data_IF_560626082145
#
_entry.id   IF_560626082145
#
_cell.length_a   1.000
_cell.length_b   1.000
_cell.length_c   1.000
_cell.angle_alpha   90.00
_cell.angle_beta   90.00
_cell.angle_gamma   90.00
#
_symmetry.space_group_name_H-M   'P 1'
#
loop_
_entity.id
_entity.type
_entity.pdbx_description
1 polymer ?
#
# COMPACT_ATOMS: atom_id res chain seq x y z
N UNK A 1 12.31 3.90 16.44
CA UNK A 1 11.08 4.36 15.76
C UNK A 1 10.44 3.44 16.32
N UNK A 2 8.97 3.68 17.61
CA UNK A 2 8.06 3.00 17.53
C UNK A 2 7.47 2.57 16.08
N UNK A 3 6.97 1.33 15.66
CA UNK A 3 6.19 1.07 14.27
C UNK A 3 5.18 2.73 14.85
N UNK A 4 4.54 3.31 13.79
CA UNK A 4 3.14 3.89 14.21
C UNK A 4 1.82 3.31 14.54
N UNK A 5 1.61 2.40 15.46
CA UNK A 5 0.36 2.04 16.36
C UNK A 5 -0.75 2.96 16.06
N UNK A 6 -1.26 2.63 14.63
CA UNK A 6 -2.20 3.21 13.80
C UNK A 6 -3.48 2.75 15.03
N UNK A 7 -4.71 3.26 15.41
CA UNK A 7 -5.90 2.89 16.08
C UNK A 7 -6.36 2.21 14.87
N UNK A 8 -7.60 1.22 14.87
CA UNK A 8 -8.41 -0.01 13.97
C UNK A 8 -9.16 1.73 13.21
N UNK A 9 -9.35 2.86 13.79
CA UNK A 9 -10.39 3.44 13.31
C UNK A 9 -9.50 4.15 12.10
N UNK A 10 -8.02 4.61 12.59
CA UNK A 10 -7.14 5.33 11.45
C UNK A 10 -6.99 4.45 10.64
N UNK A 11 -6.88 3.12 10.63
CA UNK A 11 -6.42 1.93 9.46
C UNK A 11 -7.43 1.53 8.82
N UNK A 12 -8.70 1.70 9.00
CA UNK A 12 -9.77 1.50 8.47
C UNK A 12 -9.82 2.27 7.28
N UNK A 13 -9.17 4.09 7.77
CA UNK A 13 -9.49 4.77 6.53
C UNK A 13 -8.65 4.53 5.51
N UNK A 14 -7.65 3.59 5.21
CA UNK A 14 -6.78 3.43 4.48
C UNK A 14 -6.99 2.16 3.73
N UNK A 15 -8.11 1.26 3.66
CA UNK A 15 -8.63 0.64 2.61
C UNK A 15 -9.50 1.63 2.08
N UNK A 16 -9.90 1.07 0.47
CA UNK A 16 -10.43 2.37 -0.09
C UNK A 16 -10.92 1.41 -1.24
N UNK A 17 -12.31 1.32 -1.85
CA UNK A 17 -12.56 0.77 -2.59
C UNK A 17 -11.74 1.43 -3.95
N UNK A 18 -11.99 1.07 -5.11
CA UNK A 18 -11.65 1.56 -6.44
C UNK A 18 -12.52 2.25 -7.10
N UNK A 19 -12.04 3.61 -7.09
CA UNK A 19 -12.74 4.52 -7.69
C UNK A 19 -13.47 4.33 -8.77
N UNK A 20 -14.79 4.96 -9.06
CA UNK A 20 -15.32 4.64 -9.92
C UNK A 20 -15.10 4.86 -11.33
N UNK A 21 -14.15 6.24 -11.77
CA UNK A 21 -13.67 6.80 -12.55
C UNK A 21 -12.78 5.28 -13.15
N UNK A 22 -12.45 4.62 -12.69
CA UNK A 22 -11.31 3.52 -13.02
C UNK A 22 -11.76 2.76 -13.92
N UNK A 23 -13.36 2.43 -13.97
CA UNK A 23 -14.25 1.46 -15.14
C UNK A 23 -14.05 2.17 -16.05
N UNK A 24 -13.75 3.49 -16.07
CA UNK A 24 -14.07 4.46 -17.58
C UNK A 24 -12.50 4.60 -18.00
N UNK A 25 -11.50 3.83 -17.08
CA UNK A 25 -10.15 4.07 -17.80
C UNK A 25 -9.90 3.25 -19.30
N UNK A 26 -9.33 3.49 -20.30
CA UNK A 26 -8.93 3.00 -21.13
C UNK A 26 -8.18 1.59 -21.19
N UNK A 27 -7.31 1.86 -20.36
CA UNK A 27 -6.62 0.23 -19.97
C UNK A 27 -7.11 -0.40 -18.87
N UNK A 28 -7.20 0.05 -17.45
CA UNK A 28 -7.77 -0.75 -16.79
C UNK A 28 -9.27 -1.04 -16.42
N UNK A 29 -10.02 -0.26 -16.68
CA UNK A 29 -11.75 -0.17 -16.97
C UNK A 29 -12.08 -1.47 -18.00
N UNK A 30 -11.56 -1.91 -19.01
CA UNK A 30 -12.14 -3.54 -19.41
C UNK A 30 -11.68 -4.48 -18.78
N UNK A 31 -10.42 -4.76 -18.12
CA UNK A 31 -10.02 -5.72 -16.59
C UNK A 31 -11.00 -5.45 -15.56
N UNK A 32 -10.96 -4.51 -14.87
CA UNK A 32 -12.00 -3.97 -14.12
C UNK A 32 -13.62 -4.70 -14.23
N UNK A 33 -13.87 -4.28 -15.36
CA UNK A 33 -15.33 -4.86 -15.85
C UNK A 33 -15.22 -6.46 -15.87
N UNK A 34 -14.42 -7.04 -16.57
CA UNK A 34 -13.91 -8.66 -16.52
C UNK A 34 -13.95 -8.81 -15.42
N UNK A 35 -13.32 -8.34 -14.51
CA UNK A 35 -13.08 -9.43 -13.09
C UNK A 35 -14.48 -9.41 -12.22
N UNK A 36 -15.52 -7.73 -12.71
CA UNK A 36 -16.65 -7.74 -11.94
C UNK A 36 -17.49 -8.37 -11.96
N UNK A 37 -17.51 -9.49 -12.91
CA UNK A 37 -18.35 -10.45 -13.67
C UNK A 37 -17.87 -11.89 -13.05
N UNK A 38 -16.38 -12.31 -13.98
CA UNK A 38 -15.70 -13.53 -13.47
C UNK A 38 -15.13 -13.79 -12.46
N UNK A 39 -14.70 -13.20 -11.34
CA UNK A 39 -13.92 -13.03 -10.36
C UNK A 39 -14.08 -11.84 -9.30
N UNK A 40 -15.45 -11.36 -8.85
CA UNK A 40 -15.76 -10.09 -8.06
C UNK A 40 -14.27 -10.35 -6.72
N UNK A 41 -14.09 -11.37 -6.21
CA UNK A 41 -13.14 -11.25 -5.06
C UNK A 41 -12.06 -10.70 -5.02
N UNK A 42 -11.41 -10.90 -6.24
CA UNK A 42 -9.96 -10.31 -6.75
C UNK A 42 -9.93 -8.63 -6.15
N UNK A 43 -11.38 -8.13 -6.69
CA UNK A 43 -11.39 -6.43 -6.94
C UNK A 43 -11.89 -6.20 -5.13
N UNK A 44 -12.80 -7.31 -3.88
CA UNK A 44 -12.20 -7.06 -3.01
C UNK A 44 -10.83 -7.18 -2.15
N UNK A 45 -10.78 -8.13 -2.48
CA UNK A 45 -9.26 -8.19 -2.29
C UNK A 45 -7.97 -7.10 -1.75
N UNK A 46 -8.38 -6.48 -3.51
CA UNK A 46 -7.82 -5.22 -3.79
C UNK A 46 -8.16 -3.94 -3.01
N UNK A 47 -9.30 -3.90 -2.62
CA UNK A 47 -9.91 -2.75 -1.98
C UNK A 47 -9.26 -2.94 -0.53
N UNK A 48 -8.99 -4.34 0.24
CA UNK A 48 -8.66 -4.35 1.24
C UNK A 48 -7.09 -4.46 1.51
N UNK A 49 -6.50 -4.04 0.26
CA UNK A 49 -5.09 -3.42 0.66
C UNK A 49 -5.19 -2.38 1.31
N UNK A 50 -3.70 -2.79 2.67
CA UNK A 50 -3.61 -1.30 3.41
C UNK A 50 -2.33 -0.62 2.76
N UNK A 51 -3.19 0.87 2.51
CA UNK A 51 -2.43 1.72 1.64
C UNK A 51 -1.48 2.38 2.39
N UNK A 52 -1.35 2.36 4.36
CA UNK A 52 -0.52 3.51 5.02
C UNK A 52 0.38 3.43 4.72
N UNK A 53 1.41 2.28 4.01
CA UNK A 53 2.82 2.78 3.74
C UNK A 53 3.21 3.91 2.98
N UNK A 54 1.92 3.64 1.52
CA UNK A 54 2.17 4.48 0.29
C UNK A 54 2.06 6.29 0.88
N UNK A 55 1.07 5.99 1.44
CA UNK A 55 0.86 7.49 1.99
C UNK A 55 2.07 7.87 2.84
N UNK A 56 2.41 7.28 4.24
CA UNK A 56 3.74 7.64 4.51
C UNK A 56 4.86 8.32 4.00
N UNK A 57 5.13 7.44 3.21
CA UNK A 57 6.50 7.55 2.29
C UNK A 57 6.31 8.61 1.25
N UNK A 58 4.95 9.14 0.96
CA UNK A 58 4.70 10.28 0.21
C UNK A 58 4.69 11.78 0.80
N UNK A 59 4.74 11.23 2.54
CA UNK A 59 4.75 12.43 2.87
C UNK A 59 6.53 12.89 3.50
N UNK A 60 6.81 12.18 2.88
CA UNK A 60 8.58 12.23 3.06
C UNK A 60 9.40 13.19 1.81
N UNK A 61 10.14 13.79 2.33
CA UNK A 61 11.03 13.80 0.78
C UNK A 61 11.50 12.82 0.29
N UNK A 62 12.44 12.44 -0.60
CA UNK A 62 13.42 11.60 -1.55
C UNK A 62 14.50 11.48 -0.44
N UNK A 63 14.83 12.14 0.49
CA UNK A 63 15.62 12.02 1.15
C UNK A 63 15.59 11.55 2.57
N UNK A 64 14.60 11.88 2.81
CA UNK A 64 13.99 10.89 4.16
C UNK A 64 13.80 9.55 4.05
N UNK A 65 12.93 9.59 2.51
CA UNK A 65 12.72 7.97 2.19
C UNK A 65 13.81 7.10 2.08
N UNK A 66 15.01 7.49 1.69
CA UNK A 66 16.28 7.40 1.62
C UNK A 66 17.13 6.72 2.92
N UNK A 67 17.13 7.75 4.14
CA UNK A 67 17.67 7.69 4.93
C UNK A 67 17.07 6.26 5.68
N UNK A 68 15.26 6.66 5.97
CA UNK A 68 14.55 5.43 6.39
C UNK A 68 15.02 3.88 5.87
N UNK A 69 14.70 4.00 4.48
CA UNK A 69 15.32 2.32 3.71
C UNK A 69 16.94 2.09 4.66
N UNK A 70 17.94 2.87 3.90
CA UNK A 70 19.21 2.56 4.61
C UNK A 70 19.42 1.95 6.27
N UNK A 71 18.33 2.45 7.16
CA UNK A 71 18.54 2.47 8.31
C UNK A 71 17.80 1.19 8.56
N UNK A 72 16.78 0.74 7.79
CA UNK A 72 15.98 -0.27 7.57
C UNK A 72 16.59 -2.15 7.57
N UNK A 73 17.27 -1.51 6.30
CA UNK A 73 17.94 -2.17 5.59
C UNK A 73 19.11 -2.95 6.69
N UNK A 74 20.36 -2.10 7.24
CA UNK A 74 21.36 -2.31 8.17
C UNK A 74 20.74 -3.10 9.18
N UNK A 75 19.24 -2.35 9.91
CA UNK A 75 19.02 -3.55 10.77
C UNK A 75 18.90 -4.91 10.48
N UNK A 76 18.09 -4.88 9.04
CA UNK A 76 18.19 -6.55 8.75
C UNK A 76 19.62 -6.87 8.68
N UNK A 77 20.28 -6.88 8.25
CA UNK A 77 21.38 -7.26 8.20
C UNK A 77 22.30 -7.84 9.34
N UNK A 78 21.91 -7.05 10.38
CA UNK A 78 22.11 -7.07 11.85
C UNK A 78 21.27 -8.46 12.12
N UNK A 79 20.49 -8.42 11.86
CA UNK A 79 19.43 -9.23 12.30
C UNK A 79 19.93 -10.90 11.66
N UNK A 80 20.19 -10.67 10.40
CA UNK A 80 20.85 -11.71 9.87
C UNK A 80 22.25 -12.73 10.00
N UNK A 81 23.12 -11.45 11.17
CA UNK A 81 24.25 -11.77 11.39
C UNK A 81 25.18 -11.63 10.02
N UNK A 82 25.12 -10.88 9.04
CA UNK A 82 25.66 -10.88 7.67
C UNK A 82 26.01 -9.10 8.31
N UNK A 83 27.64 -8.99 8.87
CA UNK A 83 28.58 -7.50 8.43
C UNK A 83 29.84 -7.77 8.01
#
# INVERSE_FOLDING_TARGET
>A
MPRPSYDDETLQAYFHPFSDALYDDLIVGPVLRRLAVEDPDIIAAVADVDRSQIRDAMRQTPWERLLFNQRSWNGLMRLRGER
#
